data_IF_025473621487
#
_entry.id   IF_025473621487
#
_cell.length_a   1.000
_cell.length_b   1.000
_cell.length_c   1.000
_cell.angle_alpha   90.00
_cell.angle_beta   90.00
_cell.angle_gamma   90.00
#
_symmetry.space_group_name_H-M   'P 1'
#
loop_
_entity.id
_entity.type
_entity.pdbx_description
1 polymer ?
#
# COMPACT_ATOMS: atom_id res chain seq x y z
N UNK A 1 -15.62 5.99 0.99
CA UNK A 1 -16.18 6.64 1.66
C UNK A 1 -14.83 7.84 1.97
N UNK A 2 -14.07 7.28 2.60
CA UNK A 2 -13.24 8.33 3.03
C UNK A 2 -12.29 8.78 2.01
N UNK A 3 -11.46 7.82 1.20
CA UNK A 3 -11.01 8.28 0.03
C UNK A 3 -11.57 9.62 -0.92
N UNK A 4 -12.70 9.44 -1.09
CA UNK A 4 -14.05 10.44 -1.87
C UNK A 4 -13.84 11.86 -1.10
N UNK A 5 -13.95 11.73 0.70
CA UNK A 5 -14.29 13.02 1.18
C UNK A 5 -12.80 13.26 1.43
N UNK A 6 -11.73 12.85 1.53
CA UNK A 6 -9.73 13.46 1.49
C UNK A 6 -9.88 14.10 -0.32
N UNK A 7 -10.61 13.50 -1.21
CA UNK A 7 -9.73 13.92 -1.95
C UNK A 7 -10.67 15.00 -2.71
N UNK A 8 -11.81 15.37 -1.93
CA UNK A 8 -12.84 16.59 -2.03
C UNK A 8 -12.15 17.49 -1.68
N UNK A 9 -11.25 17.61 0.02
CA UNK A 9 -11.00 18.14 1.07
C UNK A 9 -9.66 19.03 0.54
N UNK A 10 -9.06 17.81 0.19
CA UNK A 10 -7.51 18.45 -0.76
C UNK A 10 -7.68 19.15 -2.12
N UNK A 11 -8.78 19.40 -2.64
CA UNK A 11 -9.23 19.96 -4.10
C UNK A 11 -10.17 21.26 -3.09
N UNK A 12 -10.20 21.52 -1.96
CA UNK A 12 -11.03 22.61 -1.65
C UNK A 12 -9.91 23.69 -1.10
N UNK A 13 -9.07 23.12 -0.25
CA UNK A 13 -8.32 23.69 0.23
C UNK A 13 -6.94 23.66 -0.15
N UNK A 14 -6.39 23.26 -1.10
CA UNK A 14 -5.17 23.30 -1.89
C UNK A 14 -4.62 24.64 -2.24
N UNK A 15 -3.95 24.99 -1.93
CA UNK A 15 -2.94 26.20 -2.48
C UNK A 15 -2.03 26.41 -3.51
N UNK A 16 -1.92 27.38 -4.00
CA UNK A 16 -1.58 27.68 -5.87
C UNK A 16 -0.49 27.91 -5.54
N UNK A 17 0.89 27.60 -5.96
CA UNK A 17 1.95 28.70 -6.21
C UNK A 17 2.38 29.49 -6.91
N UNK A 18 3.35 29.93 -7.13
CA UNK A 18 3.41 31.17 -8.11
C UNK A 18 4.05 30.53 -9.34
N UNK A 19 4.29 29.70 -9.17
CA UNK A 19 4.94 28.62 -10.85
C UNK A 19 4.05 27.69 -10.83
N UNK A 20 2.62 28.37 -10.66
CA UNK A 20 1.62 27.27 -11.55
C UNK A 20 1.26 26.07 -10.73
N UNK A 21 2.46 25.18 -9.81
CA UNK A 21 2.54 24.45 -8.76
C UNK A 21 1.02 24.15 -8.30
N UNK A 22 0.59 23.08 -8.06
CA UNK A 22 -0.59 23.01 -6.79
C UNK A 22 -0.10 21.92 -5.82
N UNK A 23 -0.72 23.04 -4.63
CA UNK A 23 -0.32 21.78 -3.29
C UNK A 23 -1.47 21.79 -2.18
N UNK A 24 -1.35 20.52 -1.91
CA UNK A 24 -2.79 20.04 -1.38
C UNK A 24 -2.62 19.09 -0.75
N UNK A 25 -3.36 18.48 0.31
CA UNK A 25 -3.27 17.01 1.20
C UNK A 25 -3.93 17.53 2.76
N UNK A 26 -3.45 16.62 3.52
CA UNK A 26 -3.71 15.98 4.84
C UNK A 26 -3.38 17.50 5.69
N UNK A 27 -1.81 17.82 5.34
CA UNK A 27 -1.33 18.96 6.52
C UNK A 27 -2.46 20.46 6.21
N UNK A 28 -2.84 20.81 5.05
CA UNK A 28 -2.90 21.84 4.25
C UNK A 28 -4.41 22.10 4.85
N UNK A 29 -5.38 20.74 4.84
CA UNK A 29 -6.90 21.08 5.16
C UNK A 29 -7.05 21.03 6.92
N UNK A 30 -5.93 20.34 7.65
CA UNK A 30 -5.66 20.49 8.87
C UNK A 30 -5.80 22.39 9.62
N UNK A 31 -4.48 22.33 9.02
CA UNK A 31 -4.08 24.15 9.39
C UNK A 31 -5.31 24.92 9.17
N UNK A 32 -5.55 24.92 7.59
CA UNK A 32 -6.87 26.24 6.66
C UNK A 32 -8.03 25.81 7.93
N UNK A 33 -8.77 24.42 8.47
CA UNK A 33 -10.11 23.66 8.67
C UNK A 33 -10.01 24.11 9.97
N UNK A 34 -8.91 23.45 10.83
CA UNK A 34 -8.77 23.39 12.09
C UNK A 34 -8.37 24.58 12.80
N UNK A 35 -7.58 25.66 12.05
CA UNK A 35 -6.66 26.22 12.69
C UNK A 35 -5.52 26.36 13.45
N UNK A 36 -5.46 24.95 13.32
CA UNK A 36 -4.38 24.35 14.17
C UNK A 36 -3.25 24.32 13.31
N UNK A 37 -2.10 24.78 13.73
CA UNK A 37 -0.75 24.40 12.86
C UNK A 37 0.08 23.55 13.67
N UNK A 38 0.08 23.51 14.86
CA UNK A 38 1.25 22.67 15.52
C UNK A 38 0.55 20.87 14.87
N UNK A 39 -0.66 20.76 15.29
CA UNK A 39 -1.35 18.95 14.70
C UNK A 39 -1.10 18.99 13.26
N UNK A 40 -1.01 19.76 12.64
CA UNK A 40 -0.26 19.66 10.90
C UNK A 40 1.22 19.90 11.21
N UNK A 41 1.78 20.03 11.77
CA UNK A 41 3.11 19.66 11.72
C UNK A 41 3.41 18.44 12.16
N UNK A 42 2.81 17.99 13.60
CA UNK A 42 2.53 16.81 13.84
C UNK A 42 2.30 15.34 12.90
N UNK A 43 1.28 15.77 12.43
CA UNK A 43 0.94 14.82 11.50
C UNK A 43 1.83 15.17 10.29
N UNK A 44 2.69 16.07 9.87
CA UNK A 44 3.72 16.04 8.38
C UNK A 44 4.98 15.33 9.19
N UNK A 45 5.53 15.04 10.20
CA UNK A 45 6.27 14.47 10.74
C UNK A 45 6.20 12.96 10.89
N UNK A 46 4.87 12.46 11.57
CA UNK A 46 4.29 11.41 12.09
C UNK A 46 4.37 10.78 10.19
N UNK A 47 3.64 11.14 9.01
CA UNK A 47 3.59 11.01 7.81
C UNK A 47 5.19 11.10 7.25
N UNK A 48 6.28 11.49 7.30
CA UNK A 48 7.25 11.51 7.24
C UNK A 48 7.82 9.97 7.42
N UNK A 49 7.52 10.11 8.60
CA UNK A 49 8.35 8.68 9.38
C UNK A 49 7.70 7.45 8.62
N UNK A 50 6.15 7.32 8.32
CA UNK A 50 6.02 6.00 8.29
C UNK A 50 6.22 5.76 6.89
N UNK A 51 6.25 6.51 6.26
CA UNK A 51 6.75 6.53 4.62
C UNK A 51 7.98 6.38 4.56
N UNK A 52 8.81 7.02 4.88
CA UNK A 52 10.41 6.93 5.13
C UNK A 52 10.90 5.71 5.36
N UNK A 53 10.23 5.20 6.62
CA UNK A 53 10.92 3.77 7.56
C UNK A 53 9.84 2.40 7.32
N UNK A 54 8.32 3.25 7.90
CA UNK A 54 7.29 1.82 7.91
C UNK A 54 7.08 1.07 6.92
N UNK A 55 6.94 2.07 5.79
CA UNK A 55 6.62 1.39 4.53
C UNK A 55 7.32 0.88 3.70
N UNK A 56 8.61 1.54 3.74
CA UNK A 56 9.88 1.21 2.60
C UNK A 56 10.30 -0.50 3.81
N UNK A 57 10.46 -0.28 5.16
CA UNK A 57 11.04 -1.31 5.68
C UNK A 57 9.84 -2.82 5.53
N UNK A 58 8.13 -2.65 5.76
CA UNK A 58 7.46 -3.24 5.47
C UNK A 58 7.48 -4.20 3.81
N UNK A 59 7.50 -3.02 3.04
CA UNK A 59 7.72 -3.63 1.56
C UNK A 59 9.39 -4.25 1.13
N UNK A 60 10.34 -3.79 1.79
CA UNK A 60 11.18 -4.67 1.40
C UNK A 60 11.38 -6.41 2.07
N UNK A 61 10.33 -6.40 3.52
CA UNK A 61 10.25 -7.49 4.61
C UNK A 61 9.40 -8.47 3.59
N UNK A 62 8.55 -8.11 2.83
CA UNK A 62 8.20 -8.67 1.85
C UNK A 62 8.32 -8.96 1.06
N UNK A 63 8.82 -8.32 0.04
CA UNK A 63 10.27 -9.04 -0.61
C UNK A 63 11.02 -10.25 -0.88
N UNK A 64 11.94 -9.59 0.41
CA UNK A 64 12.43 -10.52 0.96
C UNK A 64 11.91 -11.72 1.69
N UNK A 65 11.11 -11.80 2.10
CA UNK A 65 10.15 -13.06 2.33
C UNK A 65 9.83 -14.02 1.73
N UNK A 66 9.10 -13.57 0.39
CA UNK A 66 9.10 -13.97 -0.91
C UNK A 66 10.02 -15.08 -1.41
N UNK A 67 10.93 -14.49 -1.07
CA UNK A 67 12.41 -15.49 -1.45
C UNK A 67 12.85 -16.74 -0.34
N UNK A 68 11.86 -16.49 0.86
CA UNK A 68 12.10 -17.95 1.62
C UNK A 68 11.58 -18.89 1.24
N UNK A 69 11.34 -19.01 0.19
CA UNK A 69 10.34 -20.43 -0.38
C UNK A 69 11.19 -20.74 -1.29
N UNK A 70 12.51 -20.69 -1.87
CA UNK A 70 13.57 -21.17 -2.62
C UNK A 70 14.62 -21.55 -1.53
N UNK A 71 14.64 -22.88 -2.55
CA UNK A 71 16.02 -23.74 -2.00
C UNK A 71 17.42 -22.97 -1.75
N UNK A 72 17.87 -21.66 -2.55
CA UNK A 72 19.14 -20.63 -1.91
C UNK A 72 19.27 -19.93 -1.36
N UNK A 73 18.00 -20.12 -0.33
CA UNK A 73 18.10 -18.97 0.66
C UNK A 73 18.49 -19.17 2.01
N UNK A 74 19.24 -18.06 1.99
CA UNK A 74 19.92 -18.08 3.69
C UNK A 74 19.36 -17.02 4.09
N UNK A 75 18.91 -17.61 5.72
CA UNK A 75 18.26 -16.31 6.21
C UNK A 75 19.31 -15.40 7.10
N UNK A 76 20.63 -15.76 6.97
CA UNK A 76 21.71 -14.86 7.83
C UNK A 76 22.00 -13.92 6.75
N UNK A 77 22.29 -14.28 5.05
CA UNK A 77 22.84 -13.85 4.11
C UNK A 77 21.95 -12.73 3.02
N UNK A 78 20.85 -13.59 2.92
CA UNK A 78 19.96 -13.75 1.59
C UNK A 78 19.35 -12.13 2.11
N UNK A 79 18.75 -12.05 2.96
CA UNK A 79 18.27 -10.27 3.40
C UNK A 79 19.12 -9.32 3.14
N UNK A 80 20.33 -9.30 3.61
CA UNK A 80 21.28 -8.30 3.39
C UNK A 80 21.20 -7.93 2.22
N UNK A 81 22.13 -8.98 0.92
CA UNK A 81 21.80 -8.73 -0.37
C UNK A 81 20.79 -8.90 -0.71
N UNK A 82 19.57 -8.62 -0.73
CA UNK A 82 18.54 -8.26 -1.38
C UNK A 82 18.27 -7.13 -0.75
N UNK A 83 18.44 -6.99 0.22
CA UNK A 83 18.54 -5.35 1.10
C UNK A 83 19.68 -4.54 0.09
N UNK A 84 20.82 -4.79 0.01
CA UNK A 84 21.66 -4.12 -0.84
C UNK A 84 21.58 -3.70 -1.94
N UNK A 85 21.13 -4.81 -3.06
CA UNK A 85 20.50 -4.53 -4.22
C UNK A 85 19.13 -3.72 -4.37
N UNK A 86 18.35 -3.67 -3.61
CA UNK A 86 17.09 -2.90 -3.54
C UNK A 86 17.24 -1.03 -3.32
N UNK A 87 18.78 -0.81 -1.67
CA UNK A 87 19.45 0.01 -1.54
C UNK A 87 19.88 0.51 -3.12
N UNK A 88 20.55 -0.19 -3.86
CA UNK A 88 21.49 0.53 -4.87
C UNK A 88 20.22 1.13 -5.93
N UNK A 89 19.28 0.58 -6.28
CA UNK A 89 18.37 0.57 -7.33
C UNK A 89 17.63 1.90 -6.92
N UNK A 90 16.86 1.83 -5.64
CA UNK A 90 16.23 3.28 -4.88
C UNK A 90 17.12 4.34 -5.26
N UNK A 91 18.27 4.17 -4.12
CA UNK A 91 19.39 5.45 -4.40
C UNK A 91 19.25 5.77 -6.03
N UNK A 92 19.41 4.81 -6.67
CA UNK A 92 19.87 5.24 -8.67
C UNK A 92 18.63 5.68 -8.83
N UNK A 93 17.17 5.70 -8.13
CA UNK A 93 16.17 6.46 -9.10
C UNK A 93 15.67 7.61 -7.92
N UNK A 94 16.33 7.52 -6.69
CA UNK A 94 15.78 9.05 -6.01
C UNK A 94 16.57 9.96 -6.40
N UNK A 95 18.33 9.59 -6.58
CA UNK A 95 18.97 10.45 -7.35
C UNK A 95 19.20 11.43 -8.48
N UNK A 96 17.78 10.74 -9.57
CA UNK A 96 17.92 11.32 -10.36
C UNK A 96 16.20 12.02 -10.02
N UNK A 97 16.07 12.18 -9.27
CA UNK A 97 15.08 13.36 -9.21
C UNK A 97 13.40 12.65 -9.22
N UNK A 98 12.91 13.22 -8.80
CA UNK A 98 10.72 13.43 -9.93
C UNK A 98 10.73 12.75 -10.90
N UNK A 99 11.19 13.53 -11.76
CA UNK A 99 10.76 13.28 -13.71
C UNK A 99 11.59 11.50 -13.39
N UNK A 100 12.81 11.28 -12.92
CA UNK A 100 12.94 9.62 -13.15
C UNK A 100 12.58 8.50 -12.27
N UNK A 101 11.67 9.02 -11.21
CA UNK A 101 11.14 8.24 -10.27
C UNK A 101 9.50 8.39 -11.52
N UNK A 102 9.09 9.13 -11.70
CA UNK A 102 7.80 9.19 -12.42
C UNK A 102 7.93 8.19 -13.43
N UNK A 103 8.94 8.46 -14.47
CA UNK A 103 9.25 7.34 -15.70
C UNK A 103 9.69 5.82 -15.89
N UNK A 104 10.29 5.71 -14.35
CA UNK A 104 10.82 4.37 -14.34
C UNK A 104 8.88 3.53 -13.88
N UNK A 105 8.24 4.37 -13.03
CA UNK A 105 7.31 4.10 -12.23
C UNK A 105 6.28 3.66 -13.26
N UNK A 106 5.51 4.50 -13.90
CA UNK A 106 5.18 4.43 -15.30
C UNK A 106 5.20 3.25 -16.40
N UNK A 107 6.52 3.22 -16.05
CA UNK A 107 6.48 1.71 -16.95
C UNK A 107 6.62 0.16 -16.12
N UNK A 108 7.15 0.31 -14.99
CA UNK A 108 7.28 -0.57 -14.05
C UNK A 108 5.93 -1.10 -13.74
N UNK A 109 5.09 -0.01 -13.33
CA UNK A 109 3.87 -0.57 -12.78
C UNK A 109 3.08 -1.38 -14.06
N UNK A 110 2.69 -0.96 -14.80
CA UNK A 110 2.34 -1.53 -16.42
C UNK A 110 2.17 -2.75 -16.03
N UNK A 111 3.84 -3.31 -16.62
CA UNK A 111 4.72 -4.63 -16.53
C UNK A 111 4.09 -5.21 -15.42
N UNK A 112 4.43 -4.81 -14.24
CA UNK A 112 4.01 -5.92 -13.17
C UNK A 112 2.14 -6.48 -13.22
N UNK A 113 1.19 -5.35 -13.95
CA UNK A 113 0.47 -5.24 -13.93
C UNK A 113 -0.43 -6.13 -14.35
N UNK A 114 0.17 -6.01 -15.43
CA UNK A 114 -0.15 -6.91 -17.34
C UNK A 114 0.24 -8.61 -16.42
N UNK A 115 1.87 -8.61 -16.44
CA UNK A 115 2.29 -10.10 -15.63
C UNK A 115 1.46 -10.67 -14.48
N UNK A 116 1.02 -10.15 -13.53
CA UNK A 116 0.01 -10.58 -12.19
C UNK A 116 -1.36 -10.72 -12.85
N UNK A 117 -2.07 -10.21 -13.91
CA UNK A 117 -3.19 -10.66 -14.40
C UNK A 117 -3.25 -12.11 -14.93
N UNK A 118 -2.02 -12.17 -15.79
CA UNK A 118 -1.51 -13.00 -16.73
C UNK A 118 -1.26 -14.24 -16.01
N UNK A 119 -0.60 -14.16 -14.74
CA UNK A 119 -0.15 -15.63 -14.14
C UNK A 119 -1.50 -15.61 -13.46
N UNK A 120 -2.21 -14.68 -12.40
CA UNK A 120 -3.64 -14.79 -12.36
C UNK A 120 -4.90 -15.90 -12.90
N UNK A 121 -4.54 -15.18 -13.97
CA UNK A 121 -5.41 -16.28 -14.69
C UNK A 121 -5.19 -17.31 -15.25
N UNK A 122 -3.79 -17.49 -15.75
CA UNK A 122 -3.46 -18.77 -15.74
C UNK A 122 -3.53 -19.65 -14.84
N UNK A 123 -3.61 -19.23 -13.47
CA UNK A 123 -3.72 -20.27 -12.02
C UNK A 123 -5.07 -20.37 -12.26
N UNK A 124 -6.04 -19.42 -12.64
CA UNK A 124 -7.62 -19.98 -12.61
C UNK A 124 -7.75 -20.72 -13.70
N UNK A 125 -7.54 -20.51 -14.81
CA UNK A 125 -7.41 -21.57 -16.50
C UNK A 125 -7.26 -23.12 -15.88
N UNK A 126 -6.32 -23.68 -14.84
CA UNK A 126 -5.50 -24.47 -14.58
C UNK A 126 -6.51 -24.99 -13.76
N UNK A 127 -7.28 -23.96 -12.56
CA UNK A 127 -7.60 -24.67 -11.58
C UNK A 127 -8.94 -24.62 -12.12
N UNK A 128 -9.76 -24.30 -13.00
CA UNK A 128 -11.14 -23.82 -13.71
C UNK A 128 -11.82 -25.03 -12.86
N UNK A 129 -12.13 -25.96 -12.74
CA UNK A 129 -12.73 -27.09 -12.08
C UNK A 129 -13.09 -26.84 -11.00
N UNK A 130 -12.28 -26.01 -9.87
CA UNK A 130 -12.50 -25.72 -8.61
C UNK A 130 -12.90 -24.43 -8.40
N UNK A 131 -13.31 -23.72 -9.44
CA UNK A 131 -13.59 -22.41 -9.32
C UNK A 131 -15.31 -22.67 -8.82
N UNK A 132 -16.12 -23.21 -9.32
CA UNK A 132 -17.71 -23.54 -8.69
C UNK A 132 -17.69 -23.65 -7.29
N UNK A 133 -16.59 -24.22 -7.08
CA UNK A 133 -16.35 -25.38 -5.63
C UNK A 133 -15.92 -23.90 -4.74
N UNK A 134 -15.05 -23.10 -5.33
CA UNK A 134 -14.71 -22.26 -4.60
C UNK A 134 -15.90 -20.50 -4.03
N UNK A 135 -16.45 -21.08 -5.30
CA UNK A 135 -17.93 -19.73 -5.22
C UNK A 135 -18.90 -19.95 -4.17
N UNK A 136 -19.24 -21.37 -4.31
CA UNK A 136 -20.09 -22.06 -3.26
C UNK A 136 -19.45 -22.19 -2.04
N UNK A 137 -18.31 -21.88 -1.60
CA UNK A 137 -17.84 -21.66 -0.62
C UNK A 137 -17.47 -20.51 0.75
N UNK A 138 -17.33 -19.63 -0.66
CA UNK A 138 -17.11 -17.84 -0.45
C UNK A 138 -18.68 -17.29 0.19
N UNK A 139 -19.82 -17.94 -0.39
CA UNK A 139 -21.31 -17.67 -0.41
C UNK A 139 -21.17 -18.71 1.16
N UNK A 140 -21.07 -19.72 1.27
CA UNK A 140 -21.86 -20.78 2.00
C UNK A 140 -21.07 -19.94 3.56
N UNK A 141 -19.50 -19.55 3.55
CA UNK A 141 -18.88 -19.15 4.51
C UNK A 141 -19.19 -17.59 4.94
N UNK A 142 -19.50 -16.44 3.96
CA UNK A 142 -20.24 -15.33 4.41
C UNK A 142 -21.31 -15.24 5.14
N UNK A 143 -21.92 -16.56 4.73
CA UNK A 143 -23.54 -16.64 5.56
C UNK A 143 -23.61 -17.19 6.41
N UNK A 144 -22.44 -17.85 6.90
CA UNK A 144 -22.20 -18.57 8.33
C UNK A 144 -22.24 -17.84 9.72
N UNK A 145 -24.03 -17.38 10.20
CA UNK A 145 -22.60 -16.71 11.86
C UNK A 145 -22.39 -16.97 12.56
N UNK A 146 -22.49 -19.17 12.26
CA UNK A 146 -21.18 -19.07 13.54
C UNK A 146 -19.89 -19.06 13.37
N UNK A 147 -19.44 -18.55 12.17
CA UNK A 147 -18.09 -18.24 11.62
C UNK A 147 -18.12 -16.41 11.65
N UNK A 148 -18.84 -15.99 11.43
CA UNK A 148 -19.34 -14.75 11.79
C UNK A 148 -18.88 -14.29 13.81
N UNK A 149 -19.88 -14.77 14.24
CA UNK A 149 -19.48 -14.59 15.87
C UNK A 149 -18.23 -15.24 15.99
N UNK A 150 -18.29 -16.40 16.01
CA UNK A 150 -16.50 -16.77 16.06
C UNK A 150 -15.20 -16.07 15.68
N UNK A 151 -15.27 -15.23 14.51
CA UNK A 151 -14.46 -14.22 13.96
C UNK A 151 -14.65 -12.70 14.81
N UNK A 152 -15.50 -12.78 15.41
CA UNK A 152 -15.46 -11.43 16.35
C UNK A 152 -15.30 -11.47 17.94
N UNK A 153 -14.75 -12.37 18.29
CA UNK A 153 -13.44 -12.68 19.27
C UNK A 153 -12.60 -13.27 18.67
N UNK A 154 -11.63 -13.31 17.57
CA UNK A 154 -10.90 -13.93 17.40
C UNK A 154 -9.89 -12.69 16.58
N UNK A 155 -8.79 -13.01 16.35
CA UNK A 155 -7.64 -12.52 15.60
C UNK A 155 -7.93 -11.99 14.01
N UNK A 156 -9.18 -13.13 13.38
CA UNK A 156 -9.41 -12.99 11.91
C UNK A 156 -9.77 -11.33 11.91
N UNK A 157 -10.62 -10.73 13.01
CA UNK A 157 -11.31 -9.39 12.74
C UNK A 157 -10.47 -8.75 12.70
N UNK A 158 -9.16 -8.57 14.04
CA UNK A 158 -8.41 -7.76 13.71
C UNK A 158 -7.25 -7.56 12.93
N UNK A 159 -7.17 -8.61 12.23
CA UNK A 159 -6.66 -8.94 10.44
C UNK A 159 -7.30 -8.12 9.51
N UNK A 160 -8.39 -8.42 9.79
CA UNK A 160 -9.17 -7.61 8.37
C UNK A 160 -9.57 -6.38 8.92
N UNK A 161 -9.78 -5.58 9.98
CA UNK A 161 -9.77 -4.44 10.03
C UNK A 161 -8.20 -3.43 10.25
N UNK A 162 -7.14 -4.43 10.52
CA UNK A 162 -5.65 -3.63 10.20
C UNK A 162 -5.49 -3.71 8.52
N UNK A 163 -5.86 -4.61 8.35
CA UNK A 163 -5.88 -4.91 6.30
C UNK A 163 -7.21 -3.80 5.29
N UNK A 164 -7.96 -3.96 6.18
CA UNK A 164 -8.78 -2.81 5.46
C UNK A 164 -8.54 -1.33 6.20
N UNK A 165 -7.68 -0.89 7.19
CA UNK A 165 -7.19 0.25 7.00
C UNK A 165 -6.37 0.75 6.48
N UNK A 166 -5.16 -0.16 6.12
CA UNK A 166 -4.10 -0.17 5.08
C UNK A 166 -3.69 0.13 4.38
N UNK A 167 -5.27 -0.78 3.47
CA UNK A 167 -5.80 -0.64 2.09
C UNK A 167 -6.48 0.24 1.66
N UNK A 168 -7.16 1.34 2.38
CA UNK A 168 -7.45 2.34 2.15
C UNK A 168 -6.93 3.44 2.15
N UNK A 169 -5.67 3.59 2.82
CA UNK A 169 -4.87 4.88 3.00
C UNK A 169 -5.24 5.97 3.79
N UNK A 170 -6.41 5.86 4.23
CA UNK A 170 -7.36 6.84 5.21
C UNK A 170 -6.55 7.60 5.33
N UNK A 171 -6.67 9.09 5.08
CA UNK A 171 -6.06 10.07 6.14
C UNK A 171 -4.45 10.32 5.37
N UNK A 172 -3.75 9.68 4.76
CA UNK A 172 -2.91 9.68 3.92
C UNK A 172 -2.01 10.87 2.64
N UNK A 173 -3.31 11.33 2.29
CA UNK A 173 -3.53 11.81 0.95
C UNK A 173 -2.90 11.34 -0.39
N UNK A 174 -2.61 10.17 -0.45
CA UNK A 174 -2.29 9.30 -1.86
C UNK A 174 -3.53 8.84 -2.93
#
# INVERSE_FOLDING_TARGET
ASALIESTLAQIYKKRGEDGSCYGGPAYYIEAALHCRPLAIVFCVAMIFTYAFGFNMLASYNLQSTFSVFSFYNAEMSPWIIGGILAVLTGWCLLGGGSRIVKVTSRVVPVMGIAYIGISLLVVIINIQNVPAMFVRIFKEAFNFRAIFGAFSGSAMMQGIRRGLYSNEAGIGS
#
